data_IF_497815152393
#
_entry.id   IF_497815152393
#
_cell.length_a   1.000
_cell.length_b   1.000
_cell.length_c   1.000
_cell.angle_alpha   90.00
_cell.angle_beta   90.00
_cell.angle_gamma   90.00
#
_symmetry.space_group_name_H-M   'P 1'
#
loop_
_entity.id
_entity.type
_entity.pdbx_description
1 polymer ?
#
# COMPACT_ATOMS: atom_id res chain seq x y z
N UNK A 1 -1.83 -5.85 37.63
CA UNK A 1 -2.95 -4.75 38.34
C UNK A 1 -2.20 -3.14 38.75
N UNK A 2 -2.44 -2.78 38.28
CA UNK A 2 -2.01 -1.46 38.66
C UNK A 2 -2.89 -0.18 37.87
N UNK A 3 -3.63 0.52 39.20
CA UNK A 3 -5.01 1.43 38.97
C UNK A 3 -4.69 2.72 39.04
N UNK A 4 -5.45 2.88 37.93
CA UNK A 4 -6.39 4.38 37.45
C UNK A 4 -5.85 5.57 38.15
N UNK A 5 -5.34 6.47 37.17
CA UNK A 5 -6.11 7.97 37.90
C UNK A 5 -6.38 8.81 36.60
N UNK A 6 -7.87 9.06 36.72
CA UNK A 6 -8.27 9.77 35.54
C UNK A 6 -8.48 11.16 35.82
N UNK A 7 -8.54 12.26 34.94
CA UNK A 7 -8.58 13.95 34.78
C UNK A 7 -9.83 13.99 34.45
N UNK A 8 -10.83 14.35 34.56
CA UNK A 8 -11.67 14.96 33.94
C UNK A 8 -11.51 16.64 34.04
N UNK A 9 -12.30 16.99 33.06
CA UNK A 9 -12.68 18.44 33.08
C UNK A 9 -12.86 19.01 31.85
N UNK A 10 -14.34 19.55 31.68
CA UNK A 10 -14.71 20.61 30.90
C UNK A 10 -14.03 21.34 29.85
N UNK A 11 -15.91 21.74 28.67
CA UNK A 11 -15.90 22.96 28.22
C UNK A 11 -14.91 23.61 26.93
N UNK A 12 -15.48 24.06 25.68
CA UNK A 12 -17.02 24.90 25.86
C UNK A 12 -17.31 25.41 24.47
N UNK A 13 -18.34 25.79 24.26
CA UNK A 13 -18.20 27.10 23.27
C UNK A 13 -18.36 27.26 22.12
N UNK A 14 -18.81 27.18 20.50
CA UNK A 14 -19.94 27.83 19.92
C UNK A 14 -19.46 28.82 19.65
N UNK A 15 -20.40 28.87 18.15
CA UNK A 15 -20.53 30.36 17.41
C UNK A 15 -19.92 30.65 16.59
N UNK A 16 -19.79 29.96 15.17
CA UNK A 16 -20.96 30.93 13.97
C UNK A 16 -20.47 32.11 13.39
N UNK A 17 -20.46 32.46 12.12
CA UNK A 17 -20.28 33.13 10.97
C UNK A 17 -19.77 33.16 10.31
N UNK A 18 -19.39 33.62 9.18
CA UNK A 18 -20.07 34.81 8.00
C UNK A 18 -19.84 34.09 6.76
N UNK A 19 -21.57 34.24 6.40
CA UNK A 19 -21.44 34.21 4.48
C UNK A 19 -20.87 35.77 3.81
N UNK A 20 -20.83 35.95 2.93
CA UNK A 20 -20.48 37.20 1.91
C UNK A 20 -19.99 36.79 0.91
N UNK A 21 -21.16 36.67 -0.61
CA UNK A 21 -21.89 37.96 -1.24
C UNK A 21 -21.17 38.52 -2.17
N UNK A 22 -21.22 38.10 -3.03
CA UNK A 22 -21.05 39.37 -4.43
C UNK A 22 -20.16 40.51 -4.43
N UNK A 23 -19.90 40.93 -5.62
CA UNK A 23 -20.06 42.01 -6.32
C UNK A 23 -19.40 42.12 -7.75
N UNK A 24 -19.54 42.27 -8.89
CA UNK A 24 -19.20 42.56 -10.64
C UNK A 24 -18.37 43.51 -11.16
N UNK A 25 -18.18 43.12 -11.91
CA UNK A 25 -17.08 44.51 -12.93
C UNK A 25 -16.94 45.75 -13.28
N UNK A 26 -16.29 46.34 -13.82
CA UNK A 26 -15.99 45.98 -15.08
C UNK A 26 -14.67 46.59 -15.63
N UNK A 27 -14.17 45.76 -16.94
CA UNK A 27 -13.70 46.58 -18.37
C UNK A 27 -12.49 47.22 -18.12
N UNK A 28 -11.49 46.69 -18.82
CA UNK A 28 -10.37 47.39 -19.31
C UNK A 28 -9.64 46.86 -20.67
N UNK A 29 -9.40 47.60 -21.47
CA UNK A 29 -9.03 47.77 -23.39
C UNK A 29 -7.95 46.77 -23.57
N UNK A 30 -7.97 46.19 -24.72
CA UNK A 30 -7.51 44.97 -25.14
C UNK A 30 -5.75 45.49 -25.96
N UNK A 31 -5.19 45.19 -27.19
CA UNK A 31 -4.55 43.47 -27.35
C UNK A 31 -3.36 43.70 -27.52
N UNK A 32 -2.99 41.81 -27.31
CA UNK A 32 -1.85 41.42 -28.48
C UNK A 32 -1.83 40.27 -28.21
N UNK A 33 -1.67 39.62 -29.24
CA UNK A 33 -1.35 38.32 -29.57
C UNK A 33 -0.27 37.62 -28.90
N UNK A 34 -0.97 36.03 -28.48
CA UNK A 34 0.64 35.16 -28.94
C UNK A 34 0.07 33.88 -28.20
N UNK A 35 0.05 32.75 -28.96
CA UNK A 35 0.40 30.94 -28.36
C UNK A 35 0.04 31.00 -27.39
N UNK A 36 -1.03 29.59 -28.05
CA UNK A 36 -1.13 28.16 -27.66
C UNK A 36 -1.38 27.81 -26.01
N UNK A 37 -2.06 27.57 -25.04
CA UNK A 37 -1.73 25.90 -24.85
C UNK A 37 -3.49 26.07 -24.02
N UNK A 38 -4.74 25.14 -24.42
CA UNK A 38 -6.08 24.93 -23.57
C UNK A 38 -5.71 23.68 -23.36
N UNK A 39 -5.80 23.50 -21.64
CA UNK A 39 -5.44 22.51 -21.31
C UNK A 39 -7.51 22.38 -21.25
N UNK A 40 -7.70 21.42 -20.53
CA UNK A 40 -9.49 20.79 -19.84
C UNK A 40 -10.02 19.89 -21.41
N UNK A 41 -9.62 18.59 -20.82
CA UNK A 41 -10.19 17.73 -20.40
C UNK A 41 -11.80 17.05 -20.79
N UNK A 42 -12.26 15.96 -21.32
CA UNK A 42 -13.27 15.25 -21.45
C UNK A 42 -13.33 14.26 -20.53
N UNK A 43 -13.46 14.03 -19.40
CA UNK A 43 -14.00 13.27 -18.43
C UNK A 43 -14.53 11.92 -19.17
N UNK A 44 -14.14 10.76 -19.56
CA UNK A 44 -15.27 9.88 -19.58
C UNK A 44 -14.46 8.86 -18.52
N UNK A 45 -14.97 8.36 -17.33
CA UNK A 45 -14.77 7.56 -16.90
C UNK A 45 -15.13 6.01 -17.63
N UNK A 46 -14.54 4.84 -18.22
CA UNK A 46 -14.05 3.99 -17.95
C UNK A 46 -14.30 3.13 -16.94
N UNK A 47 -14.99 2.94 -16.23
CA UNK A 47 -15.71 1.62 -15.18
C UNK A 47 -14.52 0.63 -16.12
N UNK A 48 -13.67 -0.10 -15.51
CA UNK A 48 -12.74 -1.35 -15.38
C UNK A 48 -13.65 -1.68 -14.11
N UNK A 49 -14.74 -2.98 -14.49
CA UNK A 49 -15.30 -3.45 -13.90
C UNK A 49 -14.14 -4.01 -12.26
N UNK A 50 -15.12 -3.94 -11.31
CA UNK A 50 -14.57 -4.35 -9.78
C UNK A 50 -14.51 -5.95 -10.43
N UNK A 51 -14.25 -6.67 -10.74
CA UNK A 51 -13.91 -8.16 -10.41
C UNK A 51 -12.93 -8.48 -9.12
N UNK A 52 -14.00 -8.86 -8.01
CA UNK A 52 -13.34 -8.97 -7.22
C UNK A 52 -13.46 -11.04 -7.33
N UNK A 53 -12.24 -10.89 -7.48
CA UNK A 53 -11.85 -12.36 -7.63
C UNK A 53 -12.02 -13.56 -6.63
N UNK A 54 -12.95 -14.39 -6.99
CA UNK A 54 -13.27 -15.27 -5.82
C UNK A 54 -12.13 -16.26 -5.06
N UNK A 55 -12.46 -16.57 -4.15
CA UNK A 55 -11.67 -17.41 -3.07
C UNK A 55 -11.40 -18.40 -3.87
N UNK A 56 -10.25 -18.76 -5.32
CA UNK A 56 -9.60 -19.88 -6.14
C UNK A 56 -8.50 -20.08 -4.89
N UNK A 57 -8.30 -21.66 -4.42
CA UNK A 57 -7.49 -21.69 -3.42
C UNK A 57 -5.74 -21.29 -4.27
N UNK A 58 -5.44 -20.77 -3.85
CA UNK A 58 -3.62 -20.24 -3.94
C UNK A 58 -2.48 -21.08 -4.39
N UNK A 59 -3.07 -22.23 -5.10
CA UNK A 59 -2.26 -23.18 -5.67
C UNK A 59 -0.78 -22.42 -6.72
N UNK A 60 -0.97 -21.27 -7.51
CA UNK A 60 -0.30 -20.75 -8.47
C UNK A 60 0.67 -19.54 -7.74
N UNK A 61 1.08 -19.27 -7.07
CA UNK A 61 1.53 -18.09 -6.08
C UNK A 61 3.18 -18.81 -6.62
N UNK A 62 4.15 -17.67 -7.37
CA UNK A 62 4.88 -17.63 -7.75
C UNK A 62 6.22 -18.12 -6.80
N UNK A 63 7.34 -18.98 -7.14
CA UNK A 63 8.19 -19.49 -6.16
C UNK A 63 9.00 -18.57 -5.56
N UNK A 64 9.44 -17.89 -4.49
CA UNK A 64 10.18 -17.27 -3.92
C UNK A 64 12.06 -17.83 -4.31
N UNK A 65 12.21 -16.83 -5.37
CA UNK A 65 13.29 -17.07 -5.56
C UNK A 65 14.90 -16.06 -5.82
N UNK A 66 15.88 -16.25 -5.55
CA UNK A 66 16.61 -15.27 -6.18
C UNK A 66 17.10 -14.14 -7.05
N UNK A 67 16.59 -12.70 -7.42
CA UNK A 67 16.40 -12.12 -8.76
C UNK A 67 15.26 -12.14 -9.08
N UNK A 68 13.85 -12.57 -8.51
CA UNK A 68 12.36 -12.57 -8.54
C UNK A 68 12.26 -11.39 -7.69
N UNK A 69 10.78 -10.94 -8.59
CA UNK A 69 10.21 -9.82 -8.16
C UNK A 69 8.83 -9.83 -8.16
N UNK A 70 7.67 -9.25 -7.75
CA UNK A 70 6.50 -8.58 -7.83
C UNK A 70 6.87 -7.92 -8.72
N UNK A 71 5.20 -7.52 -9.88
CA UNK A 71 5.04 -5.89 -10.29
C UNK A 71 5.25 -5.09 -9.38
N UNK A 72 4.99 -3.40 -9.39
CA UNK A 72 4.42 -2.59 -8.37
C UNK A 72 2.77 -2.58 -8.34
N UNK A 73 3.14 -2.83 -6.39
CA UNK A 73 1.55 -2.82 -6.05
C UNK A 73 1.13 -1.35 -5.57
N UNK A 74 -0.33 -1.50 -5.89
CA UNK A 74 -1.01 0.09 -5.49
C UNK A 74 -1.65 -0.26 -4.09
N UNK A 75 -2.28 0.56 -3.50
CA UNK A 75 -2.80 0.12 -2.08
C UNK A 75 -3.94 -0.71 -2.60
N UNK A 76 -4.24 -1.61 -1.25
CA UNK A 76 -4.69 -2.90 -1.32
C UNK A 76 -4.20 -4.10 -2.57
N UNK A 77 -3.41 -3.17 -3.69
CA UNK A 77 -3.06 -4.90 -4.21
C UNK A 77 -2.41 -5.62 -3.58
N UNK A 78 -2.43 -7.11 -4.06
CA UNK A 78 -1.53 -8.21 -3.14
C UNK A 78 -0.55 -9.22 -4.42
N UNK A 79 0.39 -9.67 -3.68
CA UNK A 79 1.26 -10.29 -3.97
C UNK A 79 1.61 -11.38 -3.24
N UNK A 80 1.46 -12.95 -3.85
CA UNK A 80 1.83 -14.05 -2.99
C UNK A 80 3.23 -14.68 -3.86
N UNK A 81 4.46 -15.22 -2.59
CA UNK A 81 5.14 -16.22 -3.14
C UNK A 81 5.24 -17.39 -2.12
N UNK A 82 5.28 -18.32 -2.81
CA UNK A 82 5.70 -19.74 -1.92
C UNK A 82 6.99 -20.18 -1.85
N UNK A 83 7.35 -20.30 -0.52
CA UNK A 83 8.64 -20.80 -0.16
C UNK A 83 8.84 -21.63 0.06
N UNK A 84 9.90 -22.78 -1.31
CA UNK A 84 10.16 -24.28 -1.09
C UNK A 84 10.94 -24.58 -0.44
N UNK A 85 12.19 -23.30 -0.85
CA UNK A 85 13.26 -24.16 -0.23
C UNK A 85 14.37 -23.61 0.89
N UNK A 86 14.52 -24.26 1.81
CA UNK A 86 14.99 -23.95 2.77
C UNK A 86 16.08 -23.24 2.77
N UNK A 87 16.28 -22.13 3.31
CA UNK A 87 17.23 -21.18 3.36
C UNK A 87 16.75 -20.00 3.43
N UNK A 88 17.56 -18.82 3.59
CA UNK A 88 17.19 -17.53 4.01
C UNK A 88 16.83 -16.58 2.35
N UNK A 89 15.91 -15.69 2.49
CA UNK A 89 15.22 -14.75 1.75
C UNK A 89 15.67 -13.64 2.48
N UNK A 90 16.00 -12.78 1.28
CA UNK A 90 16.49 -11.40 2.10
C UNK A 90 15.12 -10.51 1.07
N UNK A 91 14.64 -10.10 1.49
CA UNK A 91 13.48 -9.39 0.84
C UNK A 91 13.29 -7.94 1.22
N UNK A 92 13.03 -6.99 -0.36
CA UNK A 92 13.37 -5.98 -0.36
C UNK A 92 12.23 -5.23 -1.38
N UNK A 93 12.34 -3.89 -0.88
CA UNK A 93 11.12 -3.14 -2.05
C UNK A 93 12.21 -2.28 -3.11
N UNK A 94 12.10 -2.65 -4.47
CA UNK A 94 12.83 -1.83 -5.37
C UNK A 94 12.84 -0.27 -5.73
N UNK A 95 11.46 0.36 -5.70
CA UNK A 95 11.54 1.64 -5.55
C UNK A 95 12.23 2.36 -3.93
N UNK A 96 11.78 1.34 -2.84
CA UNK A 96 12.47 1.56 -1.86
C UNK A 96 13.23 1.06 -1.04
N UNK A 97 14.65 0.95 -1.54
CA UNK A 97 16.08 0.14 -0.68
C UNK A 97 15.86 -0.11 0.57
N UNK A 98 15.49 0.76 1.19
CA UNK A 98 15.38 0.64 2.74
C UNK A 98 14.42 -0.06 3.49
N UNK A 99 13.48 -0.32 2.72
CA UNK A 99 12.40 -1.72 3.04
C UNK A 99 12.93 -2.67 2.84
N UNK A 100 13.34 -3.50 3.85
CA UNK A 100 14.02 -4.91 3.94
C UNK A 100 13.09 -5.54 5.12
N UNK A 101 13.19 -6.69 4.59
CA UNK A 101 12.83 -7.84 5.50
C UNK A 101 13.60 -9.89 5.04
N UNK A 102 13.25 -10.58 6.20
CA UNK A 102 13.95 -11.66 5.56
C UNK A 102 13.12 -12.92 6.23
N UNK A 103 12.73 -13.68 5.39
CA UNK A 103 12.66 -14.84 5.68
C UNK A 103 13.24 -16.07 5.68
N UNK A 104 13.12 -16.83 6.69
CA UNK A 104 14.17 -17.96 7.22
C UNK A 104 12.75 -19.35 6.90
N UNK A 105 13.47 -19.99 5.93
CA UNK A 105 12.65 -21.20 5.69
C UNK A 105 13.38 -22.43 6.58
N UNK A 106 12.79 -23.25 7.46
CA UNK A 106 13.21 -24.19 8.03
C UNK A 106 12.64 -25.11 8.17
N UNK A 107 12.94 -26.55 8.42
CA UNK A 107 12.30 -27.72 8.67
C UNK A 107 11.58 -27.56 9.77
N UNK A 108 10.82 -27.88 10.55
CA UNK A 108 10.27 -28.09 11.43
C UNK A 108 9.90 -26.50 12.10
N UNK A 109 9.91 -25.19 11.65
CA UNK A 109 9.17 -24.07 11.74
C UNK A 109 7.56 -24.69 11.85
N UNK A 110 7.23 -24.19 12.99
CA UNK A 110 5.88 -23.86 13.57
C UNK A 110 4.98 -23.30 12.69
N UNK A 111 5.26 -22.08 11.95
CA UNK A 111 4.46 -21.39 11.34
C UNK A 111 4.50 -21.81 9.73
N UNK A 112 3.46 -22.54 9.38
CA UNK A 112 3.06 -23.11 7.98
C UNK A 112 1.99 -22.70 7.44
N UNK A 113 1.60 -23.30 6.07
CA UNK A 113 0.40 -22.46 5.41
C UNK A 113 0.74 -21.23 4.40
N UNK A 114 -0.82 -20.84 5.00
CA UNK A 114 -0.88 -19.29 4.42
C UNK A 114 -0.46 -17.99 5.76
N UNK A 115 0.26 -17.34 4.74
CA UNK A 115 0.60 -16.02 6.18
C UNK A 115 0.07 -14.96 5.51
N UNK A 116 -0.67 -14.04 6.02
CA UNK A 116 -0.46 -12.66 5.41
C UNK A 116 0.25 -11.56 6.36
N UNK A 117 1.13 -10.44 5.04
CA UNK A 117 1.68 -9.88 5.63
C UNK A 117 1.25 -8.37 5.35
N UNK A 118 1.67 -7.08 5.89
CA UNK A 118 1.57 -5.60 5.36
C UNK A 118 2.69 -5.15 4.61
N UNK A 119 2.71 -4.34 3.49
CA UNK A 119 3.44 -3.26 3.27
C UNK A 119 2.96 -1.39 3.91
N UNK A 120 3.04 -1.42 4.93
CA UNK A 120 2.46 -0.35 5.67
C UNK A 120 4.03 0.81 6.07
N UNK A 121 3.36 1.97 6.46
CA UNK A 121 4.50 2.90 7.07
C UNK A 121 5.55 2.71 5.84
N UNK A 122 6.00 2.72 5.06
CA UNK A 122 7.14 2.45 4.55
C UNK A 122 7.81 1.49 4.94
N UNK A 123 7.26 0.14 5.15
CA UNK A 123 8.26 -1.28 5.87
C UNK A 123 7.26 -2.44 5.65
N UNK A 124 8.08 -3.28 5.64
CA UNK A 124 7.29 -4.74 5.71
C UNK A 124 7.02 -4.79 6.96
N UNK A 125 5.56 -5.42 7.42
CA UNK A 125 4.86 -5.36 8.94
C UNK A 125 6.16 -6.18 9.62
N UNK A 126 6.57 -7.31 9.49
CA UNK A 126 7.98 -7.95 10.10
C UNK A 126 9.12 -7.90 9.30
N UNK A 127 10.20 -7.37 10.00
CA UNK A 127 11.64 -7.37 10.19
C UNK A 127 12.44 -9.17 9.53
N UNK A 128 11.74 -9.42 10.35
CA UNK A 128 12.05 -11.18 10.05
C UNK A 128 10.82 -12.51 10.39
N UNK A 129 10.84 -13.29 9.68
CA UNK A 129 9.77 -15.11 9.77
C UNK A 129 10.57 -15.55 9.77
N UNK A 130 10.01 -16.98 10.45
CA UNK A 130 10.56 -18.17 9.84
C UNK A 130 9.49 -19.24 9.97
N UNK A 131 9.72 -19.14 8.94
CA UNK A 131 8.37 -20.48 8.21
C UNK A 131 8.51 -21.52 7.68
N UNK A 132 7.98 -23.19 7.67
CA UNK A 132 7.96 -24.12 6.75
C UNK A 132 8.24 -24.17 5.60
N UNK A 133 8.60 -25.02 5.05
CA UNK A 133 8.77 -25.28 3.87
C UNK A 133 7.22 -25.36 2.69
N UNK A 134 6.72 -24.80 2.00
CA UNK A 134 5.90 -24.72 1.37
C UNK A 134 4.73 -23.91 2.01
N UNK A 135 5.61 -22.81 2.71
CA UNK A 135 4.36 -21.86 3.43
C UNK A 135 4.47 -20.88 2.19
N UNK A 136 2.92 -20.29 1.79
CA UNK A 136 2.37 -19.17 1.05
C UNK A 136 2.57 -17.58 2.17
N UNK A 137 3.21 -17.10 1.18
CA UNK A 137 3.30 -15.76 2.31
C UNK A 137 2.61 -14.40 1.35
N UNK A 138 1.40 -13.72 1.59
CA UNK A 138 0.90 -12.77 0.37
C UNK A 138 0.97 -11.91 1.41
N UNK A 139 1.45 -9.98 0.38
CA UNK A 139 2.03 -9.25 1.22
C UNK A 139 0.66 -8.20 0.49
N UNK A 140 0.25 -7.71 1.27
CA UNK A 140 -0.89 -6.08 0.96
C UNK A 140 0.10 -5.50 1.07
N UNK A 141 -0.14 -4.00 0.06
CA UNK A 141 -0.13 -2.92 0.13
C UNK A 141 -1.11 -2.17 1.01
N UNK A 142 -0.69 -1.57 1.96
CA UNK A 142 -1.56 -0.36 2.69
C UNK A 142 -1.13 0.64 2.59
N UNK A 143 -0.44 1.19 1.91
CA UNK A 143 0.20 2.56 1.65
C UNK A 143 -0.35 3.31 0.67
N UNK A 144 -0.24 4.40 0.25
CA UNK A 144 -0.37 5.36 -0.74
C UNK A 144 0.39 5.36 -1.85
N UNK A 145 1.82 5.08 -1.44
CA UNK A 145 3.18 4.66 -2.51
C UNK A 145 3.00 3.43 -2.77
N UNK A 146 3.79 2.85 -3.45
CA UNK A 146 3.87 1.43 -4.73
C UNK A 146 4.85 0.93 -4.09
N UNK A 147 4.41 -0.24 -3.84
CA UNK A 147 5.60 -1.32 -3.03
C UNK A 147 5.61 -2.62 -3.77
N UNK A 148 6.85 -2.84 -4.23
CA UNK A 148 6.82 -4.49 -4.52
C UNK A 148 7.84 -5.00 -3.52
N UNK A 149 7.38 -6.92 -3.89
CA UNK A 149 7.98 -7.86 -3.05
C UNK A 149 9.52 -7.96 -3.92
N UNK A 150 10.39 -7.69 -3.80
CA UNK A 150 11.70 -8.75 -4.62
C UNK A 150 12.80 -9.56 -3.58
N UNK A 151 13.43 -10.37 -4.54
CA UNK A 151 14.61 -11.24 -3.58
C UNK A 151 16.10 -10.83 -4.28
N UNK A 152 16.95 -10.78 -3.02
CA UNK A 152 18.24 -10.13 -3.59
C UNK A 152 19.54 -11.64 -4.19
#
# INVERSE_FOLDING_TARGET
MNKKLGILLIGGMLVLAACGEEDAQPAGNEPVEEEMETSEEVVEEEVVEEEATEEEPMTDAAEAAKGEASPLLSKADMTSFVFNEAGEFNVYCEPHPVMKMKVIVEEGATTSGDVALDLADYAFSEESITVAPGTVITWTDQDSAQHNVAFE
#
